data_IF_851023769206
#
_entry.id   IF_851023769206
#
_cell.length_a   1.000
_cell.length_b   1.000
_cell.length_c   1.000
_cell.angle_alpha   90.00
_cell.angle_beta   90.00
_cell.angle_gamma   90.00
#
_symmetry.space_group_name_H-M   'P 1'
#
loop_
_entity.id
_entity.type
_entity.pdbx_description
1 polymer ?
#
# COMPACT_ATOMS: atom_id res chain seq x y z
N UNK A 1 33.51 -13.66 15.36
CA UNK A 1 33.22 -13.01 16.85
C UNK A 1 32.96 -11.11 16.21
N UNK A 2 31.61 -11.10 16.78
CA UNK A 2 30.74 -9.68 16.80
C UNK A 2 31.36 -9.05 17.73
N UNK A 3 31.80 -7.87 17.70
CA UNK A 3 32.19 -6.98 18.25
C UNK A 3 30.94 -6.11 19.45
N UNK A 4 30.86 -6.72 20.55
CA UNK A 4 29.83 -6.37 21.36
C UNK A 4 29.69 -4.79 21.15
N UNK A 5 29.15 -3.68 20.69
CA UNK A 5 28.95 -2.74 20.48
C UNK A 5 28.35 -2.07 22.00
N UNK A 6 28.88 -1.39 22.60
CA UNK A 6 28.92 -0.28 23.55
C UNK A 6 27.31 0.35 23.85
N UNK A 7 26.16 -0.32 24.52
CA UNK A 7 25.28 0.50 24.54
C UNK A 7 25.33 1.76 25.75
N UNK A 8 24.99 3.12 25.10
CA UNK A 8 24.50 3.88 25.68
C UNK A 8 23.46 4.76 25.95
N UNK A 9 23.08 5.02 27.09
CA UNK A 9 21.65 5.32 27.52
C UNK A 9 21.60 6.20 27.81
N UNK A 10 20.63 7.32 27.58
CA UNK A 10 20.45 8.42 27.47
C UNK A 10 19.01 9.15 27.72
N UNK A 11 19.43 10.03 28.72
CA UNK A 11 18.25 10.29 29.55
C UNK A 11 17.15 11.34 28.41
N UNK A 12 15.83 11.02 28.34
CA UNK A 12 15.18 11.65 26.59
C UNK A 12 14.35 13.09 27.60
N UNK A 13 14.73 12.93 28.75
CA UNK A 13 14.35 14.41 29.23
C UNK A 13 15.84 15.42 29.21
N UNK A 14 16.83 14.81 28.38
CA UNK A 14 18.05 15.90 28.67
C UNK A 14 17.87 16.88 27.66
N UNK A 15 18.49 18.13 27.96
CA UNK A 15 17.85 19.62 27.48
C UNK A 15 19.06 19.53 26.84
N UNK A 16 19.06 19.86 25.24
CA UNK A 16 20.19 19.64 24.77
C UNK A 16 20.71 21.06 23.92
N UNK A 17 22.25 21.23 24.84
CA UNK A 17 22.83 22.54 25.52
C UNK A 17 22.94 23.16 24.12
N UNK A 18 22.30 24.28 23.97
CA UNK A 18 22.84 25.52 22.97
C UNK A 18 22.79 26.85 23.94
N UNK A 19 23.91 27.13 23.84
CA UNK A 19 23.84 28.50 24.38
C UNK A 19 23.45 30.12 24.20
N UNK A 20 22.36 29.73 23.81
CA UNK A 20 21.36 30.91 23.84
C UNK A 20 19.49 30.91 23.72
N UNK A 21 19.26 29.21 23.82
CA UNK A 21 17.86 29.15 23.82
C UNK A 21 17.44 28.08 25.06
N UNK A 22 16.63 28.19 25.84
CA UNK A 22 15.94 26.91 26.62
C UNK A 22 15.80 25.83 25.43
N UNK A 23 16.99 25.12 26.09
CA UNK A 23 16.86 23.71 25.25
C UNK A 23 15.77 22.66 25.44
N UNK A 24 15.18 22.48 24.15
CA UNK A 24 14.06 21.36 23.52
C UNK A 24 14.79 20.44 24.48
N UNK A 25 13.96 19.46 24.81
CA UNK A 25 14.19 18.32 25.63
C UNK A 25 14.29 17.59 23.93
N UNK A 26 15.20 16.23 24.54
CA UNK A 26 15.80 15.12 23.37
C UNK A 26 14.19 14.80 22.66
N UNK A 27 13.19 13.93 23.77
CA UNK A 27 11.91 13.78 23.55
C UNK A 27 11.09 14.82 22.80
N UNK A 28 11.49 15.84 22.45
CA UNK A 28 10.65 16.61 21.52
C UNK A 28 11.48 17.07 19.89
N UNK A 29 12.76 15.99 20.14
CA UNK A 29 12.92 16.15 18.78
C UNK A 29 13.29 14.89 18.33
N UNK A 30 13.30 13.68 19.06
CA UNK A 30 12.86 12.32 18.51
C UNK A 30 11.72 12.50 17.81
N UNK A 31 11.70 12.41 16.11
CA UNK A 31 10.75 12.16 15.33
C UNK A 31 9.74 10.61 15.46
N UNK A 32 8.59 10.35 15.65
CA UNK A 32 8.69 8.94 15.68
C UNK A 32 8.27 8.54 14.36
N UNK A 33 9.28 7.27 14.00
CA UNK A 33 9.51 6.91 12.66
C UNK A 33 8.37 5.87 12.43
N UNK A 34 7.59 5.26 13.58
CA UNK A 34 6.03 5.17 13.47
C UNK A 34 5.08 5.63 12.82
N UNK A 35 4.77 6.89 12.76
CA UNK A 35 4.09 7.62 12.11
C UNK A 35 3.93 7.95 11.10
N UNK A 36 2.46 8.02 10.41
CA UNK A 36 2.27 7.02 8.91
C UNK A 36 2.13 9.38 8.45
N UNK A 37 2.52 9.84 8.29
CA UNK A 37 2.71 11.03 6.82
C UNK A 37 1.44 11.51 6.43
N UNK A 38 0.95 12.30 6.67
CA UNK A 38 -0.33 12.65 6.54
C UNK A 38 -0.25 13.05 5.01
N UNK A 39 1.05 13.68 4.28
CA UNK A 39 0.88 12.94 2.71
C UNK A 39 1.07 11.90 2.26
N UNK A 40 1.35 10.70 2.58
CA UNK A 40 1.56 9.58 2.41
C UNK A 40 0.22 8.71 2.66
N UNK A 41 -0.16 9.37 3.62
CA UNK A 41 -1.67 9.24 4.17
C UNK A 41 -2.73 9.74 2.62
N UNK A 42 -2.40 10.76 2.42
CA UNK A 42 -3.37 11.20 1.16
C UNK A 42 -2.77 10.97 -0.18
N UNK A 43 -1.47 10.67 -0.13
CA UNK A 43 -1.24 9.87 -1.52
C UNK A 43 -1.79 8.59 -1.55
N UNK A 44 -2.11 7.97 -0.56
CA UNK A 44 -2.63 6.48 -0.29
C UNK A 44 -4.23 6.74 -0.67
N UNK A 45 -5.01 7.66 -0.82
CA UNK A 45 -6.50 7.78 -0.43
C UNK A 45 -6.21 8.33 -1.72
N UNK A 46 -5.58 8.64 -2.60
CA UNK A 46 -5.67 9.51 -4.25
C UNK A 46 -5.75 8.08 -4.73
N UNK A 47 -4.55 7.45 -4.31
CA UNK A 47 -4.41 5.64 -5.54
C UNK A 47 -5.30 5.36 -4.90
N UNK A 48 -6.05 4.75 -4.20
CA UNK A 48 -7.10 3.93 -3.96
C UNK A 48 -8.40 3.96 -4.54
N UNK A 49 -8.68 5.79 -4.65
CA UNK A 49 -9.62 6.35 -5.51
C UNK A 49 -9.59 6.16 -7.08
N UNK A 50 -7.97 6.33 -7.78
CA UNK A 50 -7.76 5.87 -8.84
C UNK A 50 -7.95 4.83 -9.36
N UNK A 51 -7.50 3.61 -8.72
CA UNK A 51 -7.80 2.29 -8.72
C UNK A 51 -8.96 1.65 -8.46
N UNK A 52 -10.08 2.79 -7.94
CA UNK A 52 -11.42 2.49 -7.66
C UNK A 52 -12.18 2.54 -8.89
N UNK A 53 -12.02 4.14 -9.10
CA UNK A 53 -12.29 4.83 -10.48
C UNK A 53 -12.42 3.65 -11.45
N UNK A 54 -10.88 3.48 -11.71
CA UNK A 54 -10.52 2.28 -12.92
C UNK A 54 -11.62 0.55 -12.93
N UNK A 55 -11.54 0.35 -11.76
CA UNK A 55 -12.20 -1.06 -11.51
C UNK A 55 -13.91 -0.62 -12.43
N UNK A 56 -14.19 0.36 -11.69
CA UNK A 56 -15.72 0.58 -11.83
C UNK A 56 -15.91 1.05 -13.62
N UNK A 57 -14.75 1.18 -14.28
CA UNK A 57 -15.06 1.38 -15.75
C UNK A 57 -14.75 0.03 -16.29
N UNK A 58 -14.54 -1.00 -16.06
CA UNK A 58 -13.84 -2.33 -16.24
C UNK A 58 -15.80 -2.68 -16.75
N UNK A 59 -15.55 -3.83 -17.68
CA UNK A 59 -16.79 -4.05 -18.12
C UNK A 59 -17.16 -5.34 -17.15
N UNK A 60 -18.83 -5.82 -17.18
CA UNK A 60 -19.38 -6.53 -16.60
C UNK A 60 -18.57 -8.03 -15.58
N UNK A 61 -18.15 -8.50 -16.86
CA UNK A 61 -17.14 -9.89 -16.70
C UNK A 61 -16.10 -9.87 -15.76
N UNK A 62 -15.06 -9.15 -16.26
CA UNK A 62 -14.01 -8.79 -15.32
C UNK A 62 -14.22 -8.11 -14.45
N UNK A 63 -15.10 -7.50 -14.35
CA UNK A 63 -14.92 -6.70 -12.81
C UNK A 63 -15.35 -7.94 -11.70
N UNK A 64 -17.27 -8.70 -12.02
CA UNK A 64 -17.35 -10.20 -11.30
C UNK A 64 -16.17 -10.83 -11.13
N UNK A 65 -15.17 -11.22 -12.10
CA UNK A 65 -14.19 -12.20 -11.88
C UNK A 65 -13.00 -11.77 -10.97
N UNK A 66 -12.98 -10.53 -10.68
CA UNK A 66 -12.15 -9.61 -9.96
C UNK A 66 -12.57 -9.93 -8.14
N UNK A 67 -14.51 -9.20 -8.16
CA UNK A 67 -15.27 -9.82 -6.99
C UNK A 67 -15.15 -10.77 -6.34
N UNK A 68 -15.04 -11.92 -7.28
CA UNK A 68 -15.41 -13.52 -6.52
C UNK A 68 -13.75 -13.94 -5.71
N UNK A 69 -12.83 -13.66 -6.85
CA UNK A 69 -11.44 -13.42 -6.62
C UNK A 69 -11.08 -13.26 -5.43
N UNK A 70 -10.86 -11.37 -5.13
CA UNK A 70 -10.57 -10.94 -4.02
C UNK A 70 -11.74 -10.60 -2.99
N UNK A 71 -12.87 -10.33 -3.01
CA UNK A 71 -14.06 -10.65 -2.39
C UNK A 71 -14.60 -11.93 -1.70
N UNK A 72 -14.91 -12.36 -2.96
CA UNK A 72 -15.13 -13.98 -1.82
C UNK A 72 -14.66 -15.26 -1.93
N UNK A 73 -13.44 -14.29 -2.13
CA UNK A 73 -12.02 -15.65 -1.93
C UNK A 73 -12.05 -16.63 -2.70
N UNK A 74 -12.97 -16.81 -3.80
CA UNK A 74 -12.88 -18.17 -4.68
C UNK A 74 -11.77 -18.58 -5.72
N UNK A 75 -11.26 -19.57 -5.62
CA UNK A 75 -10.92 -20.33 -6.42
C UNK A 75 -11.17 -20.06 -8.00
N UNK A 76 -9.79 -20.00 -8.76
CA UNK A 76 -10.11 -20.20 -10.09
C UNK A 76 -10.69 -20.69 -10.78
N UNK A 77 -10.78 -22.13 -10.26
CA UNK A 77 -11.59 -23.27 -10.80
C UNK A 77 -13.16 -23.04 -10.91
N UNK A 78 -13.48 -22.33 -9.13
CA UNK A 78 -14.78 -22.39 -8.61
C UNK A 78 -15.51 -21.40 -10.38
N UNK A 79 -14.73 -20.07 -10.09
CA UNK A 79 -15.15 -19.18 -11.18
C UNK A 79 -14.77 -19.60 -12.12
N UNK A 80 -14.59 -20.43 -12.72
CA UNK A 80 -14.29 -20.90 -14.20
C UNK A 80 -15.75 -21.83 -14.53
N UNK A 81 -16.28 -22.92 -13.57
CA UNK A 81 -17.54 -23.05 -13.36
C UNK A 81 -18.46 -22.42 -13.55
N UNK A 82 -18.36 -21.30 -12.56
CA UNK A 82 -19.75 -20.10 -12.81
C UNK A 82 -19.69 -19.72 -14.03
N UNK A 83 -18.78 -19.27 -15.09
CA UNK A 83 -18.52 -18.71 -15.81
C UNK A 83 -18.94 -19.65 -17.10
N UNK A 84 -19.23 -21.04 -16.64
CA UNK A 84 -18.80 -22.36 -18.07
C UNK A 84 -17.95 -21.75 -18.56
N UNK A 85 -16.58 -21.73 -17.97
CA UNK A 85 -15.41 -21.37 -19.26
C UNK A 85 -14.26 -22.17 -18.42
N UNK A 86 -13.01 -22.73 -18.98
CA UNK A 86 -12.19 -23.37 -18.47
C UNK A 86 -11.03 -22.22 -17.27
N UNK A 87 -10.29 -22.41 -16.50
CA UNK A 87 -9.98 -22.15 -15.76
C UNK A 87 -8.74 -21.90 -16.21
N UNK A 88 -7.84 -22.09 -17.21
CA UNK A 88 -7.00 -20.95 -17.85
C UNK A 88 -7.70 -20.10 -18.27
N UNK A 89 -9.03 -19.48 -19.28
CA UNK A 89 -9.04 -18.52 -19.65
C UNK A 89 -9.67 -17.49 -18.94
N UNK A 90 -10.08 -17.79 -17.05
CA UNK A 90 -10.54 -16.58 -16.42
C UNK A 90 -9.03 -16.54 -15.82
N UNK A 91 -8.08 -17.31 -15.60
CA UNK A 91 -6.66 -16.81 -15.48
C UNK A 91 -5.88 -15.58 -16.02
N UNK A 92 -6.30 -15.70 -17.89
CA UNK A 92 -5.71 -15.02 -18.90
C UNK A 92 -6.87 -14.24 -18.06
N UNK A 93 -8.01 -13.72 -18.55
CA UNK A 93 -8.64 -12.46 -18.01
C UNK A 93 -8.38 -11.79 -16.88
N UNK A 94 -8.39 -12.46 -15.64
CA UNK A 94 -7.88 -12.24 -14.45
C UNK A 94 -6.00 -11.22 -14.44
N UNK A 95 -5.96 -11.87 -15.21
CA UNK A 95 -3.77 -11.33 -15.55
C UNK A 95 -4.18 -10.40 -16.25
N UNK A 96 -4.67 -10.16 -17.75
CA UNK A 96 -5.18 -9.04 -18.32
C UNK A 96 -5.83 -7.53 -17.65
N UNK A 97 -6.81 -8.22 -17.08
CA UNK A 97 -7.29 -7.11 -16.14
C UNK A 97 -6.54 -6.41 -15.33
N UNK A 98 -5.80 -7.08 -14.29
CA UNK A 98 -4.66 -7.02 -12.94
C UNK A 98 -3.70 -6.09 -13.87
N UNK A 99 -3.07 -6.58 -15.05
CA UNK A 99 -1.94 -5.55 -15.90
C UNK A 99 -2.77 -4.45 -16.32
N UNK A 100 -3.43 -4.47 -16.86
CA UNK A 100 -4.17 -3.12 -17.20
C UNK A 100 -4.82 -2.13 -16.48
N UNK A 101 -4.98 -2.77 -15.23
CA UNK A 101 -5.06 -1.81 -13.75
C UNK A 101 -3.84 -1.04 -13.00
N UNK A 102 -3.02 -1.96 -13.63
CA UNK A 102 -1.54 -1.53 -12.96
C UNK A 102 -0.99 -0.78 -14.11
N UNK A 103 -1.25 -0.87 -15.13
CA UNK A 103 -0.75 0.26 -16.35
C UNK A 103 -1.01 1.47 -16.34
N UNK A 104 -2.94 1.43 -15.68
CA UNK A 104 -3.16 2.62 -15.91
C UNK A 104 -2.84 3.14 -14.27
N UNK A 105 -2.76 3.05 -13.55
CA UNK A 105 -2.16 3.56 -11.98
C UNK A 105 -0.66 3.96 -11.99
N UNK A 106 0.71 3.16 -13.26
CA UNK A 106 1.50 3.48 -13.24
C UNK A 106 1.47 4.95 -14.29
N UNK A 107 0.83 5.01 -15.32
CA UNK A 107 0.50 6.48 -15.98
C UNK A 107 0.19 7.55 -15.50
N UNK A 108 -1.19 7.17 -14.32
CA UNK A 108 -1.47 8.12 -13.80
C UNK A 108 -0.47 8.95 -12.35
N UNK A 109 0.10 8.01 -11.86
CA UNK A 109 1.49 8.84 -11.17
C UNK A 109 2.40 9.16 -11.42
N UNK A 110 2.93 9.11 -12.95
CA UNK A 110 3.92 9.95 -13.87
C UNK A 110 3.38 10.79 -14.74
N UNK A 111 1.87 11.05 -14.35
CA UNK A 111 1.72 12.72 -14.81
C UNK A 111 1.93 13.57 -13.44
#
# INVERSE_FOLDING_TARGET
MEEAKPVCFIAIDQTAENEDSEGASLHELIADESDVSVRDRIEKDELMQLVATRISELPDIPKKILAMYYYENMRLAEIAAVFSLTESRICQIHAQTVLGLRAYVTRMRNR
#
